data_IF_388443937129
#
_entry.id   IF_388443937129
#
_cell.length_a   1.000
_cell.length_b   1.000
_cell.length_c   1.000
_cell.angle_alpha   90.00
_cell.angle_beta   90.00
_cell.angle_gamma   90.00
#
_symmetry.space_group_name_H-M   'P 1'
#
loop_
_entity.id
_entity.type
_entity.pdbx_description
1 polymer ?
#
# COMPACT_ATOMS: atom_id res chain seq x y z
N UNK A 1 -7.36 -10.47 -25.98
CA UNK A 1 -6.81 -10.47 -27.15
C UNK A 1 -8.12 -9.88 -28.38
N UNK A 2 -8.08 -8.63 -29.35
CA UNK A 2 -8.72 -8.58 -30.41
C UNK A 2 -8.61 -9.19 -31.94
N UNK A 3 -10.05 -9.91 -32.26
CA UNK A 3 -9.91 -10.06 -33.50
C UNK A 3 -11.41 -9.39 -34.24
N UNK A 4 -11.28 -9.11 -35.41
CA UNK A 4 -12.95 -8.78 -35.73
C UNK A 4 -13.05 -8.48 -37.20
N UNK A 5 -14.07 -9.49 -38.06
CA UNK A 5 -14.69 -9.28 -39.09
C UNK A 5 -15.30 -8.58 -39.64
N UNK A 6 -14.64 -8.10 -40.71
CA UNK A 6 -15.67 -6.91 -41.72
C UNK A 6 -16.80 -7.70 -42.24
N UNK A 7 -17.79 -7.52 -41.97
CA UNK A 7 -19.17 -7.84 -42.78
C UNK A 7 -19.81 -7.35 -44.28
N UNK A 8 -19.32 -5.72 -44.23
CA UNK A 8 -19.80 -5.14 -45.64
C UNK A 8 -18.21 -4.27 -46.15
N UNK A 9 -18.86 -4.10 -47.04
CA UNK A 9 -17.46 -3.66 -47.82
C UNK A 9 -17.38 -1.98 -47.36
N UNK A 10 -16.30 -1.54 -47.16
CA UNK A 10 -16.28 -0.20 -47.29
C UNK A 10 -16.40 0.06 -45.03
N UNK A 11 -16.01 -0.83 -44.47
CA UNK A 11 -16.42 -1.52 -42.92
C UNK A 11 -14.96 -0.91 -42.69
N UNK A 12 -15.30 0.50 -42.04
CA UNK A 12 -14.37 1.03 -40.78
C UNK A 12 -13.86 0.71 -39.52
N UNK A 13 -12.77 0.14 -38.83
CA UNK A 13 -12.69 0.09 -37.63
C UNK A 13 -11.60 0.96 -37.29
N UNK A 14 -11.77 1.57 -36.37
CA UNK A 14 -11.28 2.37 -35.12
C UNK A 14 -11.09 1.95 -33.97
N UNK A 15 -9.84 1.92 -33.31
CA UNK A 15 -9.33 1.59 -31.81
C UNK A 15 -8.24 2.46 -31.86
N UNK A 16 -8.69 2.56 -30.30
CA UNK A 16 -7.36 3.28 -29.32
C UNK A 16 -6.21 2.33 -29.00
N UNK A 17 -5.39 2.86 -29.30
CA UNK A 17 -3.67 2.32 -28.68
C UNK A 17 -2.90 3.22 -27.45
N UNK A 18 -2.78 3.08 -26.98
CA UNK A 18 -2.04 3.54 -25.31
C UNK A 18 -0.75 3.70 -25.78
N UNK A 19 -0.39 3.45 -26.66
CA UNK A 19 1.15 3.75 -27.36
C UNK A 19 1.41 4.10 -28.83
N UNK A 20 2.02 4.74 -29.04
CA UNK A 20 2.73 4.72 -30.73
C UNK A 20 3.01 3.36 -31.55
N UNK A 21 1.84 2.93 -32.26
CA UNK A 21 2.76 2.10 -32.66
C UNK A 21 3.75 1.86 -33.98
N UNK A 22 4.81 1.14 -33.39
CA UNK A 22 6.46 1.01 -34.03
C UNK A 22 6.41 -0.13 -34.20
N UNK A 23 7.44 -0.72 -35.48
CA UNK A 23 8.25 -2.35 -35.58
C UNK A 23 8.56 -2.88 -34.59
N UNK A 24 8.82 -1.98 -33.42
CA UNK A 24 9.51 -2.71 -32.25
C UNK A 24 8.33 -2.99 -31.57
N UNK A 25 7.75 -2.06 -31.48
CA UNK A 25 6.13 -2.60 -30.32
C UNK A 25 5.61 -3.63 -31.03
N UNK A 26 5.65 -3.78 -32.34
CA UNK A 26 5.26 -4.92 -32.94
C UNK A 26 5.51 -6.61 -33.07
N UNK A 27 6.73 -6.23 -32.31
CA UNK A 27 7.40 -7.34 -31.60
C UNK A 27 7.49 -7.90 -30.58
N UNK A 28 6.49 -7.27 -29.83
CA UNK A 28 5.63 -7.24 -28.31
C UNK A 28 4.62 -8.42 -28.18
N UNK A 29 3.79 -8.25 -29.57
CA UNK A 29 2.44 -8.74 -29.63
C UNK A 29 2.60 -9.87 -29.73
N UNK A 30 1.51 -11.36 -29.38
CA UNK A 30 1.45 -12.33 -29.55
C UNK A 30 -0.05 -12.61 -30.39
N UNK A 31 0.28 -13.31 -31.36
CA UNK A 31 -0.88 -13.67 -32.11
C UNK A 31 -1.04 -14.92 -32.00
N UNK A 32 -2.54 -15.20 -32.45
CA UNK A 32 -2.88 -16.91 -32.28
C UNK A 32 -4.00 -17.11 -33.71
N UNK A 33 -3.74 -18.16 -34.54
CA UNK A 33 -4.24 -18.10 -35.43
C UNK A 33 -5.94 -18.29 -35.56
N UNK A 34 -6.22 -17.57 -36.45
CA UNK A 34 -8.17 -17.17 -36.27
C UNK A 34 -9.20 -18.52 -36.73
N UNK A 35 -8.23 -19.55 -37.27
CA UNK A 35 -8.80 -21.22 -37.38
C UNK A 35 -8.69 -21.94 -36.01
N UNK A 36 -7.82 -21.39 -34.88
CA UNK A 36 -7.87 -22.13 -34.10
C UNK A 36 -8.89 -22.92 -33.77
N UNK A 37 -8.71 -24.39 -33.31
CA UNK A 37 -9.88 -25.24 -32.66
C UNK A 37 -10.16 -24.83 -31.06
N UNK A 38 -9.27 -24.45 -30.22
CA UNK A 38 -9.44 -24.58 -28.80
C UNK A 38 -10.34 -23.04 -28.68
N UNK A 39 -9.98 -22.11 -30.02
CA UNK A 39 -10.79 -20.48 -29.86
C UNK A 39 -12.22 -20.69 -29.69
N UNK A 40 -12.52 -22.16 -30.81
CA UNK A 40 -13.98 -22.18 -31.12
C UNK A 40 -14.54 -20.70 -31.49
N UNK A 41 -13.85 -20.14 -32.23
CA UNK A 41 -14.69 -18.49 -32.79
C UNK A 41 -15.52 -19.06 -34.05
N UNK A 42 -16.55 -18.68 -33.48
CA UNK A 42 -18.22 -18.68 -34.18
C UNK A 42 -18.16 -17.58 -35.64
N UNK A 43 -17.38 -17.37 -36.53
CA UNK A 43 -17.05 -16.62 -37.16
C UNK A 43 -18.24 -16.33 -38.51
N UNK A 44 -19.14 -15.08 -38.26
CA UNK A 44 -20.04 -14.79 -39.23
C UNK A 44 -20.28 -15.09 -40.58
N UNK A 45 -19.23 -14.48 -41.15
CA UNK A 45 -18.58 -15.39 -42.62
C UNK A 45 -17.92 -16.29 -42.34
N UNK A 46 -17.35 -18.16 -42.52
CA UNK A 46 -16.51 -18.91 -42.77
C UNK A 46 -15.26 -18.49 -43.63
N UNK A 47 -14.30 -18.70 -42.78
CA UNK A 47 -13.04 -18.30 -42.83
C UNK A 47 -12.49 -18.91 -44.17
N UNK A 48 -13.30 -19.62 -44.90
CA UNK A 48 -12.90 -20.27 -46.28
C UNK A 48 -13.67 -19.05 -47.40
N UNK A 49 -14.48 -18.54 -47.21
CA UNK A 49 -14.91 -17.36 -47.79
C UNK A 49 -14.62 -15.77 -47.37
N UNK A 50 -13.53 -15.51 -46.28
CA UNK A 50 -12.99 -14.30 -45.66
C UNK A 50 -11.91 -13.97 -46.52
N UNK A 51 -11.60 -12.67 -46.75
CA UNK A 51 -10.30 -12.19 -47.24
C UNK A 51 -9.26 -12.01 -46.13
N UNK A 52 -8.47 -12.96 -45.95
CA UNK A 52 -7.47 -13.06 -44.93
C UNK A 52 -6.36 -12.70 -45.41
N UNK A 53 -5.22 -11.64 -44.48
CA UNK A 53 -4.11 -10.99 -44.80
C UNK A 53 -2.74 -12.68 -44.89
N UNK A 54 -1.72 -12.47 -45.41
CA UNK A 54 -0.90 -13.74 -45.60
C UNK A 54 -0.66 -13.95 -43.89
N UNK A 55 -0.35 -12.81 -43.39
CA UNK A 55 0.20 -13.08 -42.25
C UNK A 55 -0.89 -13.48 -40.88
N UNK A 56 -2.48 -13.54 -40.78
CA UNK A 56 -3.36 -13.74 -40.09
C UNK A 56 -3.81 -15.58 -40.60
N UNK A 57 -3.21 -16.04 -42.21
CA UNK A 57 -3.07 -17.08 -41.90
C UNK A 57 -2.09 -17.93 -41.51
N UNK A 58 -0.77 -17.57 -40.92
CA UNK A 58 0.07 -17.89 -40.93
C UNK A 58 0.48 -17.69 -39.29
N UNK A 59 -0.25 -17.07 -38.37
CA UNK A 59 -0.11 -17.38 -36.98
C UNK A 59 -0.56 -18.21 -36.50
N UNK A 60 0.78 -18.88 -35.49
CA UNK A 60 0.88 -20.27 -34.52
C UNK A 60 -0.84 -20.84 -33.97
N UNK A 61 -0.85 -21.87 -34.05
CA UNK A 61 -2.05 -22.31 -33.09
C UNK A 61 -1.70 -21.91 -31.54
N UNK A 62 -2.82 -21.73 -30.70
CA UNK A 62 -3.22 -21.38 -29.33
C UNK A 62 -1.72 -22.77 -28.50
N UNK A 63 -1.78 -23.68 -29.18
CA UNK A 63 -0.90 -24.68 -27.95
C UNK A 63 0.74 -23.90 -28.63
N UNK A 64 0.86 -23.56 -29.54
CA UNK A 64 2.63 -23.22 -30.03
C UNK A 64 2.50 -21.96 -29.80
N UNK A 65 1.14 -20.93 -29.58
CA UNK A 65 1.65 -19.54 -29.31
C UNK A 65 2.62 -18.95 -28.11
N UNK A 66 3.08 -18.10 -28.46
CA UNK A 66 4.03 -17.54 -27.12
C UNK A 66 2.96 -16.37 -26.67
N UNK A 67 2.90 -16.76 -25.11
CA UNK A 67 2.14 -15.86 -24.10
C UNK A 67 2.74 -14.87 -23.93
N UNK A 68 2.37 -13.64 -24.24
CA UNK A 68 3.06 -12.45 -23.65
C UNK A 68 3.62 -12.20 -22.22
N UNK A 69 4.72 -11.97 -21.91
CA UNK A 69 5.10 -11.56 -19.94
C UNK A 69 4.43 -11.32 -19.50
N UNK A 70 3.58 -11.75 -18.39
CA UNK A 70 2.74 -10.92 -17.61
C UNK A 70 3.29 -9.83 -17.38
N UNK A 71 2.93 -8.35 -16.98
CA UNK A 71 3.43 -7.19 -16.12
C UNK A 71 3.80 -7.20 -15.17
N UNK A 72 4.73 -6.93 -14.49
CA UNK A 72 5.47 -6.77 -13.22
C UNK A 72 5.08 -5.91 -12.13
N UNK A 73 4.95 -5.89 -11.03
CA UNK A 73 4.63 -5.38 -9.84
C UNK A 73 5.83 -4.77 -8.91
N UNK A 74 6.18 -3.71 -9.28
CA UNK A 74 7.36 -2.64 -8.61
C UNK A 74 7.09 -3.02 -7.44
N UNK A 75 7.56 -2.86 -6.22
CA UNK A 75 7.11 -2.70 -5.24
C UNK A 75 8.11 -1.80 -3.92
N UNK A 76 8.10 -0.58 -3.84
CA UNK A 76 9.13 0.40 -3.02
C UNK A 76 8.73 0.23 -1.50
N UNK A 77 10.03 0.42 -0.86
CA UNK A 77 10.28 0.19 0.34
C UNK A 77 10.10 -1.00 1.24
N UNK A 78 10.55 -2.08 0.18
CA UNK A 78 10.52 -3.21 0.77
C UNK A 78 10.89 -3.80 1.77
N UNK A 79 12.15 -3.60 2.60
CA UNK A 79 12.66 -3.72 3.69
C UNK A 79 11.90 -3.19 4.84
N UNK A 80 10.65 -2.30 4.81
CA UNK A 80 10.03 -1.22 5.53
C UNK A 80 9.13 -2.63 6.14
N UNK A 81 8.27 -2.23 6.99
CA UNK A 81 7.33 -3.21 7.95
C UNK A 81 6.49 -3.66 6.89
N UNK A 82 5.44 -2.48 6.19
CA UNK A 82 4.71 -2.93 5.02
C UNK A 82 5.25 -3.88 3.86
N UNK A 83 6.54 -3.54 3.42
CA UNK A 83 7.34 -4.10 2.24
C UNK A 83 7.54 -5.27 2.95
N UNK A 84 7.58 -6.11 3.95
CA UNK A 84 8.09 -7.37 4.57
C UNK A 84 6.89 -8.11 4.50
N UNK A 85 5.77 -7.83 4.58
CA UNK A 85 4.28 -8.37 5.00
C UNK A 85 3.94 -8.49 3.24
N UNK A 86 4.02 -7.56 2.41
CA UNK A 86 3.54 -8.18 1.30
C UNK A 86 4.39 -9.10 0.68
N UNK A 87 5.66 -8.74 0.72
CA UNK A 87 6.88 -10.23 0.67
C UNK A 87 6.15 -11.14 1.01
N UNK A 88 5.69 -11.44 2.22
CA UNK A 88 4.95 -12.19 2.98
C UNK A 88 4.13 -13.46 1.84
N UNK A 89 3.33 -11.89 1.92
CA UNK A 89 1.63 -12.21 1.02
C UNK A 89 1.71 -13.16 -0.36
N UNK A 90 2.96 -12.33 -1.13
CA UNK A 90 3.64 -12.78 -2.64
C UNK A 90 4.16 -14.26 -2.47
N UNK A 91 4.99 -14.94 -1.26
CA UNK A 91 5.26 -15.90 -1.09
C UNK A 91 4.14 -16.91 -0.76
N UNK A 92 3.55 -16.66 0.09
CA UNK A 92 2.34 -17.44 0.57
C UNK A 92 1.50 -17.85 -0.35
N UNK A 93 1.11 -17.11 -1.82
CA UNK A 93 0.12 -17.63 -2.49
C UNK A 93 1.08 -17.55 -4.16
N UNK A 94 2.35 -17.65 -3.78
CA UNK A 94 2.97 -18.30 -5.03
C UNK A 94 2.89 -17.52 -5.75
N UNK A 95 2.40 -16.13 -5.83
CA UNK A 95 2.34 -14.93 -6.86
C UNK A 95 3.77 -14.70 -7.70
N UNK A 96 3.89 -14.20 -8.68
CA UNK A 96 4.83 -13.67 -10.08
C UNK A 96 5.20 -12.94 -10.65
N UNK A 97 6.22 -12.35 -10.97
CA UNK A 97 6.53 -11.06 -11.43
C UNK A 97 6.45 -9.61 -10.88
N UNK A 98 7.13 -10.30 -9.04
CA UNK A 98 7.16 -9.00 -8.42
C UNK A 98 8.50 -8.93 -7.91
N UNK A 99 8.86 -7.20 -8.39
CA UNK A 99 10.45 -6.77 -7.83
C UNK A 99 10.10 -5.48 -7.08
N UNK A 100 11.26 -6.48 -5.52
CA UNK A 100 11.27 -5.70 -4.62
C UNK A 100 12.77 -4.82 -4.59
N UNK A 101 12.13 -3.41 -4.22
CA UNK A 101 13.36 -2.29 -3.47
C UNK A 101 13.23 -1.55 -3.21
N UNK A 102 14.35 -1.07 -2.66
CA UNK A 102 14.52 -0.17 -1.41
C UNK A 102 15.57 1.11 -1.73
N UNK A 103 15.59 1.61 -1.02
CA UNK A 103 16.51 3.23 -1.59
C UNK A 103 17.73 3.10 -1.83
N UNK A 104 18.41 1.92 -1.58
CA UNK A 104 19.56 1.58 -2.04
C UNK A 104 19.53 1.50 -3.60
N UNK A 105 18.48 0.28 -3.87
CA UNK A 105 18.40 -0.17 -5.41
C UNK A 105 16.84 0.64 -6.22
N UNK A 106 16.42 1.97 -5.54
CA UNK A 106 15.55 2.58 -6.19
C UNK A 106 15.07 3.68 -5.32
N UNK A 107 15.59 4.69 -5.15
CA UNK A 107 15.62 6.16 -4.34
C UNK A 107 14.33 6.58 -5.24
N UNK A 108 13.03 6.26 -5.09
CA UNK A 108 11.94 6.93 -5.79
C UNK A 108 11.62 8.33 -5.52
N UNK A 109 12.56 9.10 -4.43
CA UNK A 109 12.60 10.13 -4.30
C UNK A 109 13.55 11.16 -5.53
N UNK A 110 14.16 10.07 -6.13
CA UNK A 110 15.62 10.82 -6.81
C UNK A 110 14.77 10.66 -8.69
N UNK A 111 14.72 11.69 -9.12
CA UNK A 111 14.34 11.75 -10.79
C UNK A 111 15.29 10.92 -11.89
N UNK A 112 16.31 10.51 -10.93
CA UNK A 112 17.23 10.01 -11.96
C UNK A 112 17.45 8.49 -12.03
N UNK A 113 16.71 8.25 -10.73
CA UNK A 113 16.55 6.52 -10.26
C UNK A 113 15.32 5.92 -11.44
N UNK A 114 14.51 6.58 -12.39
CA UNK A 114 13.68 6.44 -12.80
C UNK A 114 14.39 6.26 -14.66
N UNK A 115 15.36 6.79 -14.90
CA UNK A 115 15.96 6.70 -15.88
C UNK A 115 16.20 5.06 -16.32
N UNK A 116 16.46 4.40 -15.54
CA UNK A 116 16.75 3.20 -15.81
C UNK A 116 15.93 1.80 -15.77
N UNK A 117 14.82 1.99 -15.16
CA UNK A 117 13.14 1.61 -16.20
C UNK A 117 13.09 1.81 -17.10
N UNK A 118 13.07 0.09 -17.75
CA UNK A 118 11.70 -0.19 -19.07
C UNK A 118 10.03 -0.16 -18.35
N UNK A 119 9.83 0.43 -18.16
CA UNK A 119 8.56 1.15 -17.43
C UNK A 119 7.38 0.20 -18.49
N UNK A 120 7.36 -0.13 -20.12
CA UNK A 120 6.67 -1.01 -20.39
C UNK A 120 6.64 -2.39 -19.49
N UNK A 121 7.51 -2.62 -19.26
CA UNK A 121 7.46 -4.28 -18.64
C UNK A 121 6.42 -3.90 -17.04
N UNK A 122 5.85 -2.94 -16.84
CA UNK A 122 5.38 -3.04 -15.83
C UNK A 122 4.32 -2.60 -16.07
N UNK A 123 3.22 -3.15 -14.63
CA UNK A 123 1.61 -2.69 -14.11
C UNK A 123 1.34 -2.12 -13.68
N UNK A 124 1.60 -2.30 -12.19
CA UNK A 124 1.65 -2.07 -11.19
C UNK A 124 2.91 -1.34 -10.48
N UNK A 125 2.59 -0.51 -9.31
CA UNK A 125 3.84 0.33 -8.23
C UNK A 125 2.83 0.14 -6.98
N UNK A 126 3.88 -0.76 -6.23
CA UNK A 126 2.71 -0.64 -5.22
C UNK A 126 4.11 0.12 -4.01
N UNK A 127 3.67 1.61 -3.60
CA UNK A 127 4.57 2.40 -3.25
C UNK A 127 4.47 2.39 -1.42
N UNK A 128 4.99 1.35 -0.67
CA UNK A 128 5.20 0.80 0.96
C UNK A 128 6.51 1.95 1.43
N UNK A 129 7.26 2.76 0.68
CA UNK A 129 8.21 3.68 1.79
C UNK A 129 7.53 4.65 1.72
N UNK A 130 8.26 5.01 2.81
CA UNK A 130 7.92 6.30 3.37
C UNK A 130 8.76 7.52 4.24
N UNK A 131 8.97 8.45 4.79
CA UNK A 131 9.57 8.98 5.70
C UNK A 131 8.89 8.33 7.37
N UNK A 132 9.18 8.12 7.99
CA UNK A 132 8.11 7.78 9.22
C UNK A 132 8.53 8.33 10.49
N UNK A 133 9.90 9.04 10.59
CA UNK A 133 10.11 9.72 11.99
C UNK A 133 9.12 11.01 12.07
N UNK A 134 7.98 10.80 12.85
CA UNK A 134 7.41 11.92 12.78
C UNK A 134 8.12 13.30 13.74
N UNK A 135 8.94 13.18 15.00
CA UNK A 135 9.12 13.83 15.60
C UNK A 135 10.77 14.69 14.99
N UNK A 136 11.58 13.66 13.92
CA UNK A 136 12.59 14.38 13.26
C UNK A 136 11.79 15.19 12.50
N UNK A 137 11.37 14.65 11.59
CA UNK A 137 10.29 15.26 10.54
C UNK A 137 10.41 17.22 11.22
N UNK A 138 10.36 17.75 12.41
CA UNK A 138 10.28 18.94 12.74
C UNK A 138 11.21 19.36 13.20
N UNK A 139 12.56 18.75 12.50
CA UNK A 139 13.92 19.32 12.48
C UNK A 139 14.21 19.85 11.21
N UNK A 140 15.33 21.14 10.95
CA UNK A 140 15.60 21.32 9.47
C UNK A 140 15.75 20.78 8.16
N UNK A 141 16.53 19.45 8.99
CA UNK A 141 16.67 18.18 7.98
C UNK A 141 15.74 17.61 7.64
N UNK A 142 15.48 16.82 9.03
CA UNK A 142 14.32 15.98 8.87
C UNK A 142 12.85 16.85 7.82
N UNK A 143 12.82 17.85 8.33
CA UNK A 143 11.29 18.07 7.07
C UNK A 143 12.13 18.50 5.58
N UNK A 144 13.17 18.64 5.36
CA UNK A 144 13.60 18.11 3.73
C UNK A 144 13.51 16.58 3.46
N UNK A 145 14.52 15.94 4.04
CA UNK A 145 13.97 14.40 3.89
C UNK A 145 12.76 14.15 3.91
N UNK A 146 11.29 14.38 4.32
CA UNK A 146 10.13 14.06 4.64
C UNK A 146 9.72 14.58 3.66
N UNK A 147 9.77 15.97 3.15
CA UNK A 147 8.83 16.09 1.71
C UNK A 147 9.34 15.67 0.77
N UNK A 148 11.36 15.13 0.88
CA UNK A 148 11.63 14.33 -0.72
C UNK A 148 10.71 13.11 -0.57
N UNK A 149 10.81 12.49 0.62
CA UNK A 149 10.42 11.21 0.40
C UNK A 149 8.48 10.80 0.72
N UNK A 150 8.13 11.87 1.30
CA UNK A 150 6.94 11.45 1.35
C UNK A 150 6.07 12.40 0.39
N UNK A 151 6.28 13.09 -0.04
CA UNK A 151 6.20 14.56 -1.19
C UNK A 151 5.76 14.12 -2.51
N UNK A 152 7.66 14.46 -3.10
CA UNK A 152 8.03 14.78 -4.62
C UNK A 152 8.23 12.94 -4.78
N UNK A 153 8.62 12.16 -4.59
CA UNK A 153 8.76 10.61 -4.44
C UNK A 153 7.33 10.05 -5.18
N UNK A 154 6.24 10.09 -3.79
CA UNK A 154 5.03 9.98 -4.27
C UNK A 154 4.04 10.69 -5.74
N UNK A 155 4.59 11.94 -6.05
CA UNK A 155 4.59 12.26 -7.26
C UNK A 155 5.61 11.92 -8.93
N UNK A 156 6.30 12.42 -8.43
CA UNK A 156 7.30 11.06 -9.00
C UNK A 156 6.74 9.63 -9.60
N UNK A 157 6.46 9.09 -8.56
CA UNK A 157 5.37 7.64 -9.06
C UNK A 157 4.55 8.22 -9.87
N UNK A 158 3.72 9.10 -9.19
CA UNK A 158 2.33 9.71 -10.46
C UNK A 158 2.59 9.81 -11.52
N UNK A 159 3.52 10.55 -11.58
CA UNK A 159 4.02 10.99 -12.59
C UNK A 159 3.82 9.68 -14.01
N UNK A 160 5.10 8.73 -13.47
CA UNK A 160 5.36 7.32 -14.11
C UNK A 160 3.42 6.97 -14.33
N UNK A 161 3.42 6.48 -13.56
CA UNK A 161 2.17 5.75 -13.65
C UNK A 161 1.24 6.37 -14.57
N UNK A 162 0.84 7.41 -14.86
CA UNK A 162 0.10 8.25 -15.59
C UNK A 162 0.65 8.44 -17.17
N UNK A 163 2.15 7.87 -17.27
CA UNK A 163 2.70 7.88 -18.73
C UNK A 163 2.71 6.55 -19.36
N UNK A 164 2.65 5.59 -18.10
CA UNK A 164 2.77 4.75 -18.91
C UNK A 164 1.42 3.60 -18.39
N UNK A 165 0.78 4.11 -18.17
CA UNK A 165 -1.03 3.26 -17.45
C UNK A 165 -1.03 2.39 -16.47
N UNK A 166 0.02 2.45 -15.19
CA UNK A 166 0.14 2.34 -14.55
C UNK A 166 -0.76 2.40 -13.37
N UNK A 167 -0.77 1.66 -12.26
CA UNK A 167 -1.83 1.34 -11.12
C UNK A 167 -1.06 1.39 -10.29
N UNK A 168 -1.06 2.58 -9.28
CA UNK A 168 -0.24 2.79 -8.33
C UNK A 168 -1.27 3.18 -7.06
N UNK A 169 -0.20 2.07 -6.15
CA UNK A 169 -0.68 2.05 -5.11
C UNK A 169 0.20 2.99 -3.86
N UNK A 170 -0.54 3.55 -3.16
CA UNK A 170 0.34 4.84 -2.40
C UNK A 170 -0.28 4.60 -0.73
N UNK A 171 1.01 4.35 0.05
CA UNK A 171 0.21 4.03 1.65
C UNK A 171 0.48 5.58 2.13
N UNK A 172 -0.46 5.77 2.80
CA UNK A 172 -0.46 6.98 3.59
C UNK A 172 -1.33 7.07 5.02
N UNK A 173 -1.71 8.11 5.68
CA UNK A 173 -2.15 8.25 7.34
C UNK A 173 -2.85 9.07 7.51
N UNK A 174 -3.71 8.54 8.88
CA UNK A 174 -4.49 9.05 9.29
C UNK A 174 -3.80 10.92 9.54
N UNK A 175 -2.43 11.19 9.89
CA UNK A 175 -1.83 12.45 10.23
C UNK A 175 -2.08 13.62 9.17
N UNK A 176 -2.58 12.94 8.22
CA UNK A 176 -3.38 14.00 6.62
C UNK A 176 -4.72 14.94 8.27
N UNK A 177 -4.96 14.41 8.93
CA UNK A 177 -6.18 14.87 9.62
C UNK A 177 -5.40 15.79 11.10
N UNK A 178 -6.07 16.41 11.48
CA UNK A 178 -6.18 17.36 12.77
C UNK A 178 -6.71 16.05 14.18
N UNK A 179 -6.87 15.59 13.78
CA UNK A 179 -7.90 14.86 14.93
C UNK A 179 -8.99 14.95 16.08
N UNK A 180 -9.58 15.97 15.31
CA UNK A 180 -10.95 16.18 15.93
C UNK A 180 -11.96 15.97 15.55
N UNK A 181 -12.43 15.38 14.56
CA UNK A 181 -13.28 14.28 14.32
C UNK A 181 -13.67 13.06 15.40
N UNK A 182 -14.93 12.82 15.59
CA UNK A 182 -14.79 11.75 16.13
C UNK A 182 -14.68 9.63 14.91
N UNK A 183 -14.41 9.99 13.70
CA UNK A 183 -14.34 9.46 13.07
C UNK A 183 -14.13 9.96 11.88
N UNK A 184 -12.44 10.07 10.84
CA UNK A 184 -12.44 10.55 9.50
C UNK A 184 -12.73 9.94 8.75
N UNK A 185 -13.07 10.60 7.40
CA UNK A 185 -13.51 9.70 6.22
C UNK A 185 -12.77 10.16 5.28
N UNK A 186 -12.65 9.58 3.91
CA UNK A 186 -11.56 9.67 3.07
C UNK A 186 -12.39 10.85 2.41
N UNK A 187 -13.45 11.68 2.31
CA UNK A 187 -13.86 12.79 2.05
C UNK A 187 -13.33 13.59 2.60
N UNK A 188 -12.63 13.44 3.94
CA UNK A 188 -12.38 14.81 4.89
C UNK A 188 -11.28 15.61 4.11
N UNK A 189 -11.83 16.77 4.44
CA UNK A 189 -10.62 17.93 3.92
C UNK A 189 -9.22 17.36 4.66
N UNK A 190 -7.81 17.87 3.85
CA UNK A 190 -6.68 18.01 4.85
C UNK A 190 -6.72 19.14 5.84
N UNK A 191 -6.33 18.50 7.48
CA UNK A 191 -6.29 19.40 8.54
C UNK A 191 -4.72 19.19 8.84
N UNK A 192 -3.36 18.73 8.53
CA UNK A 192 -2.41 18.20 9.31
C UNK A 192 -1.86 19.14 10.03
N UNK A 193 -1.27 18.43 11.32
CA UNK A 193 -0.87 19.48 12.66
C UNK A 193 0.72 19.79 12.41
N UNK A 194 1.31 18.78 12.03
CA UNK A 194 2.87 18.75 11.70
C UNK A 194 3.60 18.79 10.27
N UNK A 195 4.94 18.43 10.35
CA UNK A 195 5.28 18.20 9.38
C UNK A 195 5.16 16.94 8.35
N UNK A 196 5.24 16.20 9.16
CA UNK A 196 4.86 14.49 8.63
C UNK A 196 3.37 14.81 8.29
N UNK A 197 2.33 14.88 8.71
CA UNK A 197 1.30 14.69 8.27
C UNK A 197 0.94 15.72 6.44
N UNK A 198 2.19 17.35 7.19
CA UNK A 198 2.06 17.92 5.57
C UNK A 198 2.60 17.35 4.56
N UNK A 199 3.76 16.45 5.15
CA UNK A 199 4.34 16.20 3.60
C UNK A 199 3.21 14.71 3.26
N UNK A 200 2.99 14.29 3.67
CA UNK A 200 1.71 12.67 3.37
C UNK A 200 0.88 13.64 2.52
N UNK A 201 -0.02 14.68 3.17
CA UNK A 201 -1.11 15.25 2.30
C UNK A 201 -0.57 15.63 1.41
N UNK A 202 0.40 16.29 0.99
CA UNK A 202 1.00 16.68 -0.73
C UNK A 202 1.36 15.48 -1.26
N UNK A 203 1.88 14.41 -0.22
CA UNK A 203 1.57 13.10 -1.81
C UNK A 203 0.71 12.14 -2.13
N UNK A 204 -0.54 12.49 -1.09
CA UNK A 204 -2.15 12.06 -1.23
C UNK A 204 -2.40 12.80 -2.60
N UNK A 205 -2.16 14.45 -2.47
CA UNK A 205 -3.13 15.32 -3.58
C UNK A 205 -1.87 15.23 -4.82
N UNK A 206 -1.38 14.25 -4.47
CA UNK A 206 -0.11 14.43 -5.95
C UNK A 206 -0.43 13.10 -6.56
N UNK A 207 -0.82 11.64 -6.15
CA UNK A 207 -1.03 10.49 -6.38
C UNK A 207 -2.58 10.45 -6.70
N UNK A 208 -3.46 11.46 -6.07
CA UNK A 208 -4.72 11.47 -6.76
C UNK A 208 -4.95 11.72 -7.58
N UNK A 209 -4.22 12.46 -8.34
CA UNK A 209 -4.31 13.30 -9.83
C UNK A 209 -3.84 11.91 -11.32
N UNK A 210 -3.20 11.02 -10.41
CA UNK A 210 -3.11 9.64 -11.46
C UNK A 210 -4.23 8.83 -11.68
N UNK A 211 -4.85 7.88 -12.96
CA UNK A 211 -6.03 7.34 -13.31
C UNK A 211 -6.46 7.16 -12.58
N UNK A 212 -4.82 5.83 -12.24
CA UNK A 212 -5.13 4.49 -12.19
C UNK A 212 -4.27 4.84 -10.36
N UNK A 213 -5.18 4.88 -9.22
CA UNK A 213 -4.24 5.02 -8.16
C UNK A 213 -5.33 4.20 -6.83
N UNK A 214 -4.64 3.55 -5.86
CA UNK A 214 -4.95 3.46 -4.72
C UNK A 214 -4.22 4.32 -3.28
N UNK A 215 -5.26 5.25 -3.00
CA UNK A 215 -4.45 5.90 -1.66
C UNK A 215 -5.15 4.79 -0.54
N UNK A 216 -3.91 4.27 0.22
CA UNK A 216 -4.15 3.56 1.27
C UNK A 216 -3.73 4.62 2.44
N UNK A 217 -4.97 5.08 2.98
CA UNK A 217 -4.76 5.50 4.55
C UNK A 217 -4.97 4.49 5.44
N UNK A 218 -3.90 5.10 6.94
CA UNK A 218 -3.84 3.90 7.96
C UNK A 218 -2.92 4.58 8.98
N UNK A 219 -3.95 4.21 10.30
CA UNK A 219 -2.93 4.57 11.62
C UNK A 219 -2.63 3.16 12.05
N UNK A 220 -1.54 3.91 13.20
CA UNK A 220 -0.72 2.86 14.19
C UNK A 220 -0.32 1.28 13.94
N UNK A 221 0.38 1.47 12.75
CA UNK A 221 0.98 0.32 12.03
C UNK A 221 1.90 -0.41 12.85
N UNK A 222 1.55 -1.67 12.82
CA UNK A 222 1.93 -3.08 13.37
C UNK A 222 2.80 -3.72 12.84
N UNK A 223 3.73 -4.02 12.70
CA UNK A 223 4.41 -4.96 11.64
C UNK A 223 5.98 -5.88 12.08
N UNK A 224 6.51 -6.14 11.29
CA UNK A 224 7.97 -6.83 11.43
C UNK A 224 9.07 -5.29 11.58
N UNK A 225 9.79 -5.84 12.59
CA UNK A 225 10.78 -4.53 12.78
C UNK A 225 10.26 -3.95 14.32
N UNK A 226 11.17 -2.62 14.47
CA UNK A 226 10.72 -2.05 15.82
C UNK A 226 9.13 -0.94 15.62
N UNK A 227 8.23 -0.91 16.92
CA UNK A 227 7.19 -0.87 16.69
C UNK A 227 6.52 -1.12 18.35
N UNK A 228 5.32 -0.28 18.45
CA UNK A 228 4.90 -0.07 20.34
C UNK A 228 4.34 -1.32 20.64
N UNK A 229 4.07 -2.26 20.06
CA UNK A 229 4.00 -3.67 20.50
C UNK A 229 5.27 -4.21 20.99
N UNK A 230 6.16 -4.25 20.26
CA UNK A 230 7.19 -4.75 20.36
C UNK A 230 7.75 -3.83 21.88
N UNK A 231 7.76 -2.78 21.44
CA UNK A 231 8.50 -1.74 22.49
C UNK A 231 7.85 -1.99 24.08
N UNK A 232 6.03 -2.59 24.05
CA UNK A 232 5.38 -2.35 25.76
C UNK A 232 5.92 -3.76 25.97
N UNK A 233 6.01 -4.92 25.06
CA UNK A 233 6.78 -6.54 25.55
C UNK A 233 8.05 -6.56 26.15
N UNK A 234 8.80 -5.42 25.25
CA UNK A 234 9.89 -5.62 26.24
C UNK A 234 9.97 -4.77 27.34
N UNK A 235 9.40 -3.74 27.55
CA UNK A 235 8.89 -3.02 28.92
C UNK A 235 8.60 -3.47 29.51
N UNK A 236 6.88 -4.53 29.32
CA UNK A 236 6.94 -5.52 30.27
C UNK A 236 7.47 -6.81 31.29
N UNK A 237 8.49 -7.29 30.07
CA UNK A 237 9.66 -7.83 30.63
C UNK A 237 10.56 -7.38 31.83
N UNK A 238 10.77 -5.87 31.47
CA UNK A 238 11.84 -5.23 32.20
C UNK A 238 11.01 -4.96 33.49
N UNK A 239 9.78 -4.60 33.76
CA UNK A 239 8.89 -4.57 34.61
C UNK A 239 9.07 -5.69 35.43
N UNK A 240 8.57 -6.81 34.91
CA UNK A 240 8.69 -7.79 35.54
C UNK A 240 9.87 -8.62 35.91
N UNK A 241 11.53 -8.31 35.85
CA UNK A 241 12.32 -8.21 36.30
C UNK A 241 12.79 -8.28 37.59
N UNK A 242 12.91 -8.34 38.94
CA UNK A 242 13.41 -8.10 40.24
C UNK A 242 14.54 -7.66 40.19
N UNK A 243 15.46 -7.38 38.86
CA UNK A 243 16.82 -6.63 39.26
C UNK A 243 16.88 -5.13 38.29
N UNK A 244 15.82 -5.34 37.74
CA UNK A 244 15.57 -3.60 36.31
C UNK A 244 14.75 -2.79 38.03
N UNK A 245 15.65 -1.80 37.71
CA UNK A 245 14.75 -0.57 38.05
C UNK A 245 12.75 0.17 38.07
N UNK A 246 12.84 -0.77 36.96
CA UNK A 246 11.53 0.03 36.73
C UNK A 246 10.47 -0.86 36.98
N UNK A 247 9.85 -0.16 37.90
CA UNK A 247 8.77 -0.80 38.26
C UNK A 247 7.45 -0.70 37.82
N UNK A 248 6.86 0.56 36.23
CA UNK A 248 6.00 1.12 35.73
C UNK A 248 6.21 1.95 34.63
N UNK A 249 5.33 1.78 33.75
CA UNK A 249 5.51 2.78 32.59
C UNK A 249 4.11 3.77 32.38
N UNK A 250 4.79 4.59 31.63
CA UNK A 250 3.79 6.09 31.76
C UNK A 250 3.15 5.96 29.97
N UNK A 251 2.02 5.84 29.98
CA UNK A 251 1.49 5.66 28.54
C UNK A 251 0.89 6.95 28.12
N UNK A 252 0.61 7.27 27.01
CA UNK A 252 -0.47 8.23 26.82
C UNK A 252 -1.81 7.90 26.47
N UNK A 253 -2.78 8.23 27.13
CA UNK A 253 -4.26 7.79 27.06
C UNK A 253 -5.66 9.07 26.63
N UNK A 254 -4.92 9.62 26.06
CA UNK A 254 -5.78 11.16 25.79
C UNK A 254 -5.67 11.04 23.76
N UNK A 255 -5.21 10.19 23.77
CA UNK A 255 -4.80 9.89 21.51
C UNK A 255 -5.67 8.54 21.58
N UNK A 256 -6.63 8.57 20.67
CA UNK A 256 -7.64 7.16 20.46
C UNK A 256 -7.29 7.14 19.03
N UNK A 257 -7.45 5.73 18.91
CA UNK A 257 -7.25 5.04 17.60
C UNK A 257 -7.34 3.53 17.67
N UNK A 258 -7.26 2.95 16.54
CA UNK A 258 -7.15 1.17 16.54
C UNK A 258 -6.03 0.73 15.91
N UNK A 259 -5.32 -0.22 16.39
CA UNK A 259 -3.63 -0.91 15.29
C UNK A 259 -4.24 -1.05 14.51
N UNK A 260 -3.46 -1.03 13.05
CA UNK A 260 -3.47 -1.63 11.94
C UNK A 260 -1.93 -2.68 11.92
N UNK A 261 -2.61 -3.95 11.28
CA UNK A 261 -1.29 -4.76 11.37
C UNK A 261 -1.05 -4.82 9.64
N UNK A 262 0.31 -5.23 9.36
CA UNK A 262 0.71 -4.76 8.17
C UNK A 262 0.35 -6.22 7.57
N UNK A 263 0.47 -7.23 7.92
CA UNK A 263 -0.34 -8.62 7.37
C UNK A 263 -1.65 -7.88 6.66
N UNK A 264 -2.72 -7.74 7.61
CA UNK A 264 -4.20 -7.07 6.83
C UNK A 264 -4.00 -5.94 6.09
N UNK A 265 -2.95 -5.35 6.44
CA UNK A 265 -2.68 -3.66 4.91
C UNK A 265 -2.17 -4.51 3.97
N UNK A 266 -1.49 -5.69 3.72
CA UNK A 266 -0.81 -6.24 2.59
C UNK A 266 -1.88 -7.04 1.84
N UNK A 267 -2.93 -8.07 2.57
CA UNK A 267 -4.16 -8.80 2.22
C UNK A 267 -5.11 -7.38 1.11
N UNK A 268 -5.63 -6.56 2.25
CA UNK A 268 -6.10 -5.32 1.93
C UNK A 268 -5.74 -4.45 0.29
N UNK A 269 -4.39 -4.11 0.53
CA UNK A 269 -3.78 -3.85 -1.06
C UNK A 269 -4.50 -5.37 -1.98
N UNK A 270 -3.70 -6.12 -1.47
CA UNK A 270 -3.93 -7.44 -3.48
C UNK A 270 -5.23 -7.58 -3.35
N UNK A 271 -6.51 -7.07 -2.02
CA UNK A 271 -8.00 -7.46 -2.55
C UNK A 271 -8.60 -6.58 -3.29
N UNK A 272 -8.13 -5.03 -3.41
CA UNK A 272 -8.13 -3.94 -4.11
C UNK A 272 -7.44 -4.13 -5.73
N UNK A 273 -6.44 -4.83 -5.36
CA UNK A 273 -5.94 -4.89 -6.86
C UNK A 273 -6.44 -6.05 -7.82
N UNK A 274 -6.76 -7.53 -6.71
CA UNK A 274 -7.11 -8.37 -7.76
C UNK A 274 -8.59 -8.35 -8.35
N UNK A 275 -9.49 -7.48 -7.54
CA UNK A 275 -11.23 -7.43 -7.76
C UNK A 275 -11.38 -6.39 -8.68
N UNK A 276 -10.01 -5.23 -8.72
CA UNK A 276 -10.10 -3.94 -9.69
C UNK A 276 -11.13 -3.32 -9.25
N UNK A 277 -11.28 -2.85 -7.49
CA UNK A 277 -12.21 -2.45 -7.37
C UNK A 277 -12.21 -0.84 -7.89
N UNK A 278 -12.81 0.03 -7.57
CA UNK A 278 -13.02 1.57 -7.68
C UNK A 278 -11.88 2.19 -7.32
N UNK A 279 -10.84 2.63 -8.70
CA UNK A 279 -9.71 4.01 -7.74
C UNK A 279 -10.23 4.43 -7.02
N UNK A 280 -9.16 5.25 -6.31
CA UNK A 280 -9.57 6.30 -5.21
C UNK A 280 -8.96 6.03 -3.64
N UNK A 281 -8.91 6.51 -2.74
CA UNK A 281 -8.79 6.27 -1.42
C UNK A 281 -9.52 5.65 -0.69
N UNK A 282 -8.87 5.52 0.30
CA UNK A 282 -9.64 4.25 1.01
C UNK A 282 -8.76 4.20 2.71
N UNK A 283 -9.77 4.21 3.89
CA UNK A 283 -9.20 4.44 4.99
C UNK A 283 -9.10 2.91 5.64
N UNK A 284 -8.07 2.45 6.10
CA UNK A 284 -7.83 1.11 6.77
C UNK A 284 -7.06 0.72 7.75
N UNK A 285 -7.70 0.10 8.88
CA UNK A 285 -7.57 0.20 10.21
C UNK A 285 -8.08 -1.68 10.53
N UNK A 286 -7.47 -2.23 11.51
CA UNK A 286 -8.15 -3.22 12.48
C UNK A 286 -9.25 -2.76 12.53
N UNK A 287 -10.90 -3.22 13.01
CA UNK A 287 -12.15 -3.07 12.93
C UNK A 287 -11.97 -3.00 14.98
N UNK A 288 -12.96 -3.26 15.34
CA UNK A 288 -12.88 -3.20 17.42
C UNK A 288 -12.91 -1.79 17.43
N UNK A 289 -12.85 -2.16 18.89
CA UNK A 289 -12.50 -0.89 19.80
C UNK A 289 -12.16 0.40 19.27
N UNK A 290 -12.30 1.50 19.57
CA UNK A 290 -11.53 2.83 20.18
C UNK A 290 -10.89 2.94 20.80
N UNK A 291 -9.44 2.40 21.26
CA UNK A 291 -8.41 3.07 22.62
C UNK A 291 -7.73 3.80 22.39
N UNK A 292 -7.13 3.90 23.71
CA UNK A 292 -6.21 4.51 24.08
C UNK A 292 -4.69 3.98 23.80
N UNK A 293 -3.37 4.71 23.58
CA UNK A 293 -2.07 4.23 23.57
C UNK A 293 -2.03 3.67 25.04
N UNK A 294 -2.78 4.11 25.94
CA UNK A 294 -2.33 3.31 27.16
C UNK A 294 -3.38 1.89 27.62
N UNK A 295 -4.27 1.96 27.04
CA UNK A 295 -5.43 0.74 26.85
C UNK A 295 -4.32 -0.30 26.16
N UNK A 296 -3.96 0.01 24.97
CA UNK A 296 -3.13 -1.13 24.31
C UNK A 296 -2.53 -2.03 24.92
N UNK A 297 -0.92 -0.53 26.05
CA UNK A 297 -0.12 -0.55 26.30
C UNK A 297 -0.55 -1.95 27.55
N UNK A 298 -1.27 -1.58 27.81
CA UNK A 298 -1.69 -2.25 29.30
C UNK A 298 -2.91 -3.55 28.79
N UNK A 299 -3.30 -4.01 28.20
CA UNK A 299 -3.22 -5.29 27.50
C UNK A 299 -2.23 -6.25 26.48
N UNK A 300 -1.02 -5.20 26.15
CA UNK A 300 0.22 -6.12 25.80
C UNK A 300 0.53 -6.58 27.12
N UNK A 301 1.34 -5.96 27.99
CA UNK A 301 1.47 -6.02 29.26
C UNK A 301 0.88 -6.92 29.92
N UNK A 302 -0.48 -6.93 29.66
CA UNK A 302 -1.29 -8.07 30.44
C UNK A 302 -0.99 -10.06 29.57
N UNK A 303 -1.05 -9.71 28.36
CA UNK A 303 -0.58 -10.72 27.19
C UNK A 303 0.58 -11.48 27.63
N UNK A 304 1.94 -10.19 27.75
CA UNK A 304 3.06 -10.72 27.91
C UNK A 304 3.70 -11.61 28.92
N UNK A 305 3.10 -10.67 30.45
CA UNK A 305 3.62 -11.32 32.08
C UNK A 305 2.53 -11.17 32.59
N UNK A 306 1.38 -10.57 32.58
CA UNK A 306 -0.07 -11.05 33.13
C UNK A 306 0.00 -9.16 34.18
N UNK A 307 0.73 -8.56 33.64
CA UNK A 307 0.88 -7.01 34.57
C UNK A 307 0.94 -5.67 33.89
N UNK A 308 -0.56 -6.04 33.21
CA UNK A 308 -1.22 -4.75 32.92
C UNK A 308 -1.47 -3.59 33.70
N UNK A 309 -1.75 -3.52 35.09
CA UNK A 309 -2.04 -2.49 36.45
C UNK A 309 -0.24 -1.92 35.99
N UNK A 310 0.71 -2.38 35.87
CA UNK A 310 2.12 -1.81 35.64
C UNK A 310 2.12 -0.46 34.58
N UNK A 311 0.83 0.01 33.68
CA UNK A 311 0.51 0.69 32.42
C UNK A 311 -0.09 1.98 33.94
N UNK A 312 0.57 2.78 33.76
CA UNK A 312 0.12 4.55 33.80
C UNK A 312 0.01 5.54 33.38
N UNK A 313 -1.61 5.35 33.02
CA UNK A 313 -1.74 6.56 31.89
C UNK A 313 -1.85 7.97 32.36
N UNK A 314 -1.26 8.77 31.20
CA UNK A 314 -0.84 10.32 31.51
C UNK A 314 -1.27 11.17 30.25
N UNK A 315 -1.26 12.01 30.47
CA UNK A 315 -2.24 12.86 29.10
C UNK A 315 -0.81 13.48 28.48
N UNK A 316 -1.10 13.56 27.05
CA UNK A 316 0.07 14.26 26.04
C UNK A 316 0.64 15.36 26.42
N UNK A 317 -0.29 15.92 27.11
CA UNK A 317 0.93 17.56 27.61
C UNK A 317 1.94 16.96 29.25
N UNK A 318 1.75 15.82 29.69
CA UNK A 318 2.48 15.16 30.32
C UNK A 318 3.96 14.70 29.86
N UNK A 319 3.25 13.81 28.79
CA UNK A 319 4.59 13.25 28.09
C UNK A 319 5.44 14.17 27.01
N UNK A 320 4.85 15.37 26.95
CA UNK A 320 5.39 16.31 26.02
C UNK A 320 6.65 17.00 26.95
N UNK A 321 6.03 17.49 28.19
CA UNK A 321 6.96 17.88 29.24
C UNK A 321 8.14 17.57 29.47
N UNK A 322 7.88 15.93 29.36
CA UNK A 322 9.14 14.99 29.69
C UNK A 322 10.23 14.81 28.63
N UNK A 323 9.98 14.99 27.62
CA UNK A 323 9.80 14.53 26.06
C UNK A 323 11.18 15.82 25.53
N UNK A 324 12.35 15.01 25.10
CA UNK A 324 13.24 16.38 24.49
C UNK A 324 13.17 16.79 23.29
N UNK A 325 12.85 17.73 22.98
CA UNK A 325 12.33 18.68 21.55
C UNK A 325 13.60 18.60 20.70
N UNK A 326 13.26 18.13 19.13
CA UNK A 326 11.58 18.30 18.84
C UNK A 326 10.86 17.71 19.06
N UNK A 327 9.51 17.73 19.25
CA UNK A 327 8.03 16.89 19.50
C UNK A 327 7.10 17.35 18.30
N UNK A 328 7.02 16.67 17.36
CA UNK A 328 4.98 17.11 16.86
C UNK A 328 4.02 16.91 17.34
N UNK A 329 3.13 17.67 17.07
CA UNK A 329 1.92 17.61 17.58
C UNK A 329 1.39 16.47 17.04
N UNK A 330 0.34 15.70 17.93
CA UNK A 330 -0.61 14.36 17.07
C UNK A 330 -1.97 14.46 17.72
N UNK A 331 -2.79 14.17 16.70
CA UNK A 331 -4.50 13.99 16.58
C UNK A 331 -4.48 13.20 17.88
N UNK A 332 -5.81 13.90 18.05
CA UNK A 332 -5.88 13.42 19.46
C UNK A 332 -6.91 12.05 18.96
N UNK A 333 -7.08 12.07 18.01
CA UNK A 333 -8.44 10.86 17.60
C UNK A 333 -7.35 10.34 16.20
N UNK A 334 -7.69 9.16 16.01
CA UNK A 334 -6.97 8.82 14.91
C UNK A 334 -7.71 7.81 13.98
N UNK A 335 -9.27 7.79 14.56
CA UNK A 335 -10.29 6.33 14.17
C UNK A 335 -10.58 7.01 12.39
N UNK A 336 -10.41 5.86 11.63
CA UNK A 336 -10.92 6.18 10.44
C UNK A 336 -12.22 5.40 9.73
N UNK A 337 -13.13 6.09 9.27
CA UNK A 337 -13.60 5.13 8.68
C UNK A 337 -14.03 3.64 7.99
N UNK A 338 -14.24 2.76 7.86
CA UNK A 338 -14.02 1.40 7.66
C UNK A 338 -15.28 1.09 6.16
N UNK A 339 -15.96 2.07 6.17
CA UNK A 339 -17.36 1.67 5.74
C UNK A 339 -17.17 1.42 3.90
N UNK A 340 -16.23 2.31 3.17
CA UNK A 340 -15.66 1.86 1.67
C UNK A 340 -14.77 1.34 1.64
N UNK A 341 -13.76 0.56 2.32
CA UNK A 341 -13.07 -0.61 1.92
C UNK A 341 -14.05 -2.12 2.48
N UNK A 342 -14.92 -1.78 3.49
CA UNK A 342 -16.04 -2.75 3.62
C UNK A 342 -16.88 -3.13 2.25
N UNK A 343 -17.53 -2.38 1.98
CA UNK A 343 -18.47 -1.91 0.79
C UNK A 343 -17.32 -3.03 -0.67
N UNK A 344 -16.22 -2.71 -0.50
CA UNK A 344 -15.70 -3.22 -1.58
C UNK A 344 -15.80 -5.53 -1.80
N UNK A 345 -16.14 -5.55 -0.46
CA UNK A 345 -16.30 -7.18 0.37
C UNK A 345 -15.20 -7.34 1.05
N UNK A 346 -14.17 -6.34 1.40
CA UNK A 346 -13.17 -7.02 1.97
C UNK A 346 -13.35 -7.08 3.62
N UNK A 347 -12.96 -7.96 4.42
CA UNK A 347 -13.47 -8.01 5.87
C UNK A 347 -12.28 -7.57 7.02
N UNK A 348 -12.49 -6.57 7.47
CA UNK A 348 -11.77 -6.14 8.24
C UNK A 348 -11.50 -6.72 9.50
N UNK A 349 -10.37 -7.35 9.74
CA UNK A 349 -10.17 -7.83 10.67
C UNK A 349 -10.02 -7.07 12.64
N UNK A 350 -10.74 -7.94 13.28
CA UNK A 350 -10.50 -6.80 14.48
C UNK A 350 -8.86 -6.76 15.25
N UNK A 351 -8.71 -6.07 15.38
CA UNK A 351 -7.44 -5.28 15.89
C UNK A 351 -7.13 -6.33 17.06
N UNK A 352 -7.68 -6.83 17.73
CA UNK A 352 -7.59 -7.18 19.15
C UNK A 352 -7.24 -8.46 18.66
N UNK A 353 -8.08 -9.60 17.81
CA UNK A 353 -7.49 -10.87 17.61
C UNK A 353 -6.04 -11.00 16.60
N UNK A 354 -5.98 -9.55 15.81
CA UNK A 354 -4.26 -9.44 15.35
C UNK A 354 -3.27 -9.44 16.47
N UNK A 355 -3.33 -8.39 17.54
CA UNK A 355 -2.92 -8.21 18.27
C UNK A 355 -2.42 -9.80 18.94
N UNK A 356 -3.10 -10.10 19.46
CA UNK A 356 -3.12 -11.37 20.13
C UNK A 356 -2.14 -12.47 19.53
N UNK A 357 -2.91 -12.92 18.15
CA UNK A 357 -1.95 -13.08 17.17
C UNK A 357 -0.38 -13.32 17.19
N UNK A 358 -0.20 -11.35 16.78
CA UNK A 358 1.49 -11.38 17.18
C UNK A 358 2.01 -11.29 17.94
N UNK A 359 1.42 -11.19 19.20
CA UNK A 359 1.79 -11.11 20.72
C UNK A 359 2.74 -13.30 20.76
N UNK A 360 1.68 -13.92 20.55
CA UNK A 360 1.78 -15.16 20.77
C UNK A 360 3.25 -15.71 19.47
N UNK A 361 3.24 -14.79 18.35
CA UNK A 361 4.40 -15.36 17.42
C UNK A 361 5.45 -14.13 17.87
N UNK A 362 5.24 -13.50 19.00
CA UNK A 362 6.84 -12.88 19.16
C UNK A 362 7.50 -13.59 20.35
N UNK A 363 6.23 -14.01 21.18
CA UNK A 363 6.53 -15.06 22.75
C UNK A 363 7.25 -16.26 22.12
N UNK A 364 7.16 -16.61 20.82
CA UNK A 364 7.64 -18.08 20.42
C UNK A 364 9.29 -17.70 20.07
N UNK A 365 9.54 -16.32 19.97
CA UNK A 365 10.76 -16.51 19.25
C UNK A 365 11.82 -15.64 20.32
#
# INVERSE_FOLDING_TARGET
GNSFQALEDGTAYTYLVNAHWSLEQKKTYTFVNLADPELNIQWPIPLEQAELSEADLHHPMLKDAKPMDPKRTLVTGANGQLGQSIRKYVEEHDLKGFEFTDIDEFDFSDPAAYEGYDWSLYGTIINAGAFTAVDKAETPEGRVTAWKANALGPALLAKVATEHNLTLVHVSSDYVFDGTAKVHDEDEAFSPLGVYGQTKAAGDIAVANAPKHYIVRSSWVIGNGHNFVKTMMMLSNKVSDPNDALNEVTVVDDQYGRLTFTDDMAAAIFHLLDDEDPYGTYDLTGSGDVVSWAQIAAEVFAMTNGNGDKVRPISTEQYFESAKAPVSPRPTNSTLDLAKIEETGYETTDWHDSLKAYVEVELKK
#
